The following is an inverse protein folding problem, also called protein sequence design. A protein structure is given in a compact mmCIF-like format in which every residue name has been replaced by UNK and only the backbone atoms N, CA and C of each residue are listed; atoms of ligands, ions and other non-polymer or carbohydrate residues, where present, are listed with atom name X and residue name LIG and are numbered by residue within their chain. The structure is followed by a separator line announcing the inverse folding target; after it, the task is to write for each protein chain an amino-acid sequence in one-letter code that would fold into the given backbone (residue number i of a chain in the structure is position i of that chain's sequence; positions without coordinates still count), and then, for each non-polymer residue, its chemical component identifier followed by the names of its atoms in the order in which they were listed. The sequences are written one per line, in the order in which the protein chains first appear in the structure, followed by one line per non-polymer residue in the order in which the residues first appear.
data_IF_921349445792
#
_entry.id   IF_921349445792
#
_cell.length_a   1.000
_cell.length_b   1.000
_cell.length_c   1.000
_cell.angle_alpha   90.00
_cell.angle_beta   90.00
_cell.angle_gamma   90.00
#
_symmetry.space_group_name_H-M   'P 1'
#
loop_
_entity.id
_entity.type
_entity.pdbx_description
1 polymer ?
#
# COMPACT_ATOMS: atom_id res chain seq x y z
N UNK A 1 -5.72 -11.45 -12.25
CA UNK A 1 -7.34 -10.56 -11.61
C UNK A 1 -8.70 -11.68 -10.92
N UNK A 2 -9.01 -10.74 -9.92
CA UNK A 2 -9.99 -11.99 -9.12
C UNK A 2 -11.54 -11.55 -10.09
N UNK A 3 -12.61 -12.34 -9.41
CA UNK A 3 -14.05 -12.07 -9.72
C UNK A 3 -14.46 -11.06 -8.74
N UNK A 4 -15.08 -10.09 -9.08
CA UNK A 4 -15.53 -9.16 -8.51
C UNK A 4 -16.60 -9.13 -7.34
N UNK A 5 -17.36 -10.13 -7.24
CA UNK A 5 -18.17 -10.73 -6.75
C UNK A 5 -17.00 -11.31 -5.11
N UNK A 6 -15.86 -11.68 -5.85
CA UNK A 6 -14.89 -12.46 -4.27
C UNK A 6 -13.75 -11.22 -4.29
N UNK A 7 -13.78 -10.89 -4.92
CA UNK A 7 -12.30 -9.50 -4.63
C UNK A 7 -12.27 -8.97 -3.37
N UNK A 8 -13.46 -9.02 -2.39
CA UNK A 8 -13.43 -8.18 -1.00
C UNK A 8 -12.85 -8.92 -0.34
N UNK A 9 -12.90 -10.72 -0.51
CA UNK A 9 -12.57 -11.69 0.17
C UNK A 9 -10.87 -12.48 -0.40
N UNK A 10 -10.22 -12.25 0.64
CA UNK A 10 -8.56 -12.38 0.75
C UNK A 10 -8.49 -13.70 -0.19
N UNK A 11 -7.37 -13.93 -0.75
CA UNK A 11 -7.08 -15.31 -1.06
C UNK A 11 -6.02 -15.45 -0.08
N UNK A 12 -6.39 -16.74 0.38
CA UNK A 12 -5.97 -17.15 1.62
C UNK A 12 -3.94 -18.06 0.72
N UNK A 13 -3.86 -18.41 -0.21
CA UNK A 13 -2.52 -18.64 -0.59
C UNK A 13 -1.42 -17.18 -0.87
N UNK A 14 -2.32 -16.40 -0.86
CA UNK A 14 -1.23 -14.91 -0.96
C UNK A 14 -1.12 -13.84 0.76
N UNK A 15 -1.35 -14.69 1.74
CA UNK A 15 -1.34 -14.55 3.00
C UNK A 15 -0.79 -15.29 4.01
N UNK A 16 0.39 -14.51 4.54
CA UNK A 16 1.22 -15.35 5.85
C UNK A 16 0.41 -14.83 6.86
N UNK A 17 0.14 -15.64 7.99
CA UNK A 17 -0.09 -15.30 9.20
C UNK A 17 1.51 -14.55 10.38
N UNK A 18 1.34 -13.77 10.67
CA UNK A 18 2.45 -13.33 11.47
C UNK A 18 1.91 -12.62 12.79
N UNK A 19 2.68 -12.25 13.12
CA UNK A 19 2.68 -11.21 14.48
C UNK A 19 2.37 -10.09 14.28
N UNK A 20 2.75 -9.42 13.31
CA UNK A 20 2.26 -8.03 13.05
C UNK A 20 0.87 -8.18 12.20
N UNK A 21 0.36 -9.22 11.92
CA UNK A 21 -1.24 -9.43 10.93
C UNK A 21 -0.97 -10.33 10.21
N UNK A 22 -2.06 -10.49 8.84
CA UNK A 22 -1.62 -10.89 7.80
C UNK A 22 -0.73 -9.98 6.81
N UNK A 23 0.35 -10.83 6.30
CA UNK A 23 1.61 -10.08 5.56
C UNK A 23 0.96 -10.66 3.83
N UNK A 24 1.52 -9.59 3.03
CA UNK A 24 1.39 -10.48 1.79
C UNK A 24 2.56 -11.38 1.43
N UNK A 25 2.20 -12.39 0.52
CA UNK A 25 3.28 -13.48 0.01
C UNK A 25 2.69 -13.60 -0.97
N UNK A 26 3.92 -14.12 -1.80
CA UNK A 26 3.80 -15.49 -3.50
C UNK A 26 2.50 -16.07 -3.08
N UNK A 27 1.96 -16.53 -4.04
CA UNK A 27 1.45 -17.83 -3.70
C UNK A 27 2.39 -19.07 -4.25
N UNK A 28 2.53 -20.46 -3.91
CA UNK A 28 2.73 -21.32 -3.88
C UNK A 28 3.06 -21.51 -5.71
N UNK A 29 1.97 -21.40 -6.27
CA UNK A 29 1.64 -21.42 -8.02
C UNK A 29 2.41 -20.06 -8.63
N UNK A 30 3.43 -19.10 -7.99
CA UNK A 30 4.08 -18.03 -8.28
C UNK A 30 3.22 -16.71 -8.80
N UNK A 31 1.92 -16.65 -8.29
CA UNK A 31 1.37 -15.72 -8.09
C UNK A 31 1.36 -14.54 -7.34
N UNK A 32 1.61 -13.05 -7.96
CA UNK A 32 1.45 -12.61 -6.96
C UNK A 32 0.23 -11.02 -6.62
N UNK A 33 0.21 -11.08 -4.86
CA UNK A 33 -0.40 -10.16 -4.90
C UNK A 33 -1.06 -8.99 -5.61
N UNK A 34 0.04 -8.94 -6.18
CA UNK A 34 -0.11 -7.20 -7.39
C UNK A 34 -0.82 -7.90 -9.01
N UNK A 35 -0.76 -9.36 -9.39
CA UNK A 35 -1.45 -9.32 -10.35
C UNK A 35 -3.14 -10.15 -9.95
N UNK A 36 -3.07 -10.60 -8.98
CA UNK A 36 -4.09 -10.87 -8.42
C UNK A 36 -4.94 -9.97 -8.21
N UNK A 37 -4.61 -9.01 -7.12
CA UNK A 37 -5.65 -7.87 -6.51
C UNK A 37 -5.61 -6.76 -7.54
N UNK A 38 -4.86 -6.73 -8.73
CA UNK A 38 -5.25 -5.75 -9.83
C UNK A 38 -6.95 -5.38 -10.25
N UNK A 39 -6.97 -4.40 -10.22
CA UNK A 39 -8.01 -3.46 -10.53
C UNK A 39 -8.90 -3.53 -11.87
N UNK A 40 -10.10 -3.77 -12.50
CA UNK A 40 -10.26 -4.47 -14.02
C UNK A 40 -10.11 -3.03 -14.91
N UNK A 41 -9.08 -3.19 -15.99
CA UNK A 41 -9.28 -2.13 -17.06
C UNK A 41 -9.66 -2.83 -18.38
N UNK A 42 -9.89 -1.63 -19.17
CA UNK A 42 -10.64 -2.00 -20.40
C UNK A 42 -10.37 -2.58 -21.73
N UNK A 43 -8.90 -2.82 -21.00
CA UNK A 43 -8.02 -3.62 -22.00
C UNK A 43 -7.98 -2.87 -23.49
N UNK A 44 -8.28 -1.26 -23.78
CA UNK A 44 -8.90 -0.51 -24.99
C UNK A 44 -7.19 -0.28 -25.18
N UNK A 45 -7.11 -0.18 -26.42
CA UNK A 45 -6.04 1.14 -26.70
C UNK A 45 -5.95 2.59 -26.76
N UNK A 46 -5.15 3.47 -26.12
CA UNK A 46 -4.91 4.71 -26.23
C UNK A 46 -4.63 5.10 -24.76
N UNK A 47 -4.26 6.11 -24.48
CA UNK A 47 -3.95 7.25 -23.26
C UNK A 47 -4.38 6.42 -21.50
N UNK A 48 -3.56 6.40 -20.78
CA UNK A 48 -4.38 5.55 -19.73
C UNK A 48 -4.09 6.40 -18.70
N UNK A 49 -4.72 6.82 -17.18
CA UNK A 49 -5.09 7.69 -16.37
C UNK A 49 -5.33 6.72 -14.91
N UNK A 50 -3.86 6.81 -13.83
CA UNK A 50 -4.23 5.99 -12.78
C UNK A 50 -4.60 7.57 -11.65
N UNK A 51 -5.69 7.34 -10.81
CA UNK A 51 -6.08 8.46 -9.90
C UNK A 51 -5.98 7.50 -8.42
N UNK A 52 -4.90 8.01 -8.08
CA UNK A 52 -5.10 7.66 -6.16
C UNK A 52 -5.37 8.64 -5.32
N UNK A 53 -6.26 8.10 -4.41
CA UNK A 53 -7.00 8.61 -3.61
C UNK A 53 -5.92 8.01 -2.12
N UNK A 54 -5.62 9.06 -1.15
CA UNK A 54 -5.08 8.28 -0.14
C UNK A 54 -5.51 8.87 1.24
N UNK A 55 -5.24 8.64 2.37
CA UNK A 55 -5.45 8.94 3.56
C UNK A 55 -7.13 8.10 4.27
N UNK A 56 -6.66 7.14 3.24
CA UNK A 56 -8.36 5.96 3.76
C UNK A 56 -8.20 5.63 5.21
N UNK A 57 -9.29 5.33 5.97
CA UNK A 57 -8.97 5.22 7.34
C UNK A 57 -8.78 5.94 8.48
N UNK A 58 -8.19 7.53 8.01
CA UNK A 58 -7.93 8.48 8.67
C UNK A 58 -9.35 8.97 9.61
N UNK A 59 -9.92 9.27 8.44
CA UNK A 59 -11.18 9.22 8.82
C UNK A 59 -12.36 8.95 8.37
N UNK A 60 -13.45 8.39 9.27
CA UNK A 60 -14.45 7.16 9.17
C UNK A 60 -15.53 8.10 7.92
N UNK A 61 -16.10 9.31 8.02
CA UNK A 61 -16.90 9.42 7.42
C UNK A 61 -16.36 9.93 6.19
N UNK A 62 -15.10 10.74 5.76
CA UNK A 62 -14.11 10.89 4.11
C UNK A 62 -13.77 9.68 3.96
N UNK A 63 -13.87 8.43 4.23
CA UNK A 63 -13.60 7.13 3.96
C UNK A 63 -14.53 6.61 3.11
N UNK A 64 -15.75 6.55 4.00
CA UNK A 64 -17.20 6.02 3.69
C UNK A 64 -17.34 6.94 2.21
N UNK A 65 -17.08 8.12 2.53
CA UNK A 65 -17.68 9.10 1.39
C UNK A 65 -16.67 9.16 0.07
N UNK A 66 -15.77 8.32 0.02
CA UNK A 66 -15.01 8.64 -0.88
C UNK A 66 -14.71 6.98 -1.89
N UNK A 67 -15.41 6.18 -0.54
CA UNK A 67 -15.43 4.77 -1.36
C UNK A 67 -16.86 4.99 -2.23
N UNK A 68 -17.89 5.52 -1.53
CA UNK A 68 -19.33 5.75 -2.23
C UNK A 68 -19.84 6.48 -3.46
N UNK A 69 -18.72 7.59 -3.42
CA UNK A 69 -18.95 8.54 -4.65
C UNK A 69 -17.44 8.25 -5.80
N UNK A 70 -16.97 7.74 -5.31
CA UNK A 70 -15.84 7.62 -6.72
C UNK A 70 -16.17 6.68 -7.35
N UNK A 71 -15.88 6.19 -8.97
CA UNK A 71 -15.93 5.22 -9.29
C UNK A 71 -15.12 4.55 -9.16
N UNK A 72 -15.17 2.82 -9.52
CA UNK A 72 -14.29 1.59 -9.24
C UNK A 72 -12.45 2.19 -10.11
N UNK A 73 -12.73 2.88 -10.77
CA UNK A 73 -11.71 3.14 -11.54
C UNK A 73 -10.86 4.10 -11.08
N UNK A 74 -11.19 4.29 -9.96
CA UNK A 74 -10.01 4.58 -8.82
C UNK A 74 -9.05 4.57 -7.73
N UNK A 75 -7.90 4.14 -7.48
CA UNK A 75 -7.59 3.42 -6.76
C UNK A 75 -7.83 4.33 -5.26
N UNK A 76 -7.20 3.47 -4.02
CA UNK A 76 -7.59 3.68 -2.94
C UNK A 76 -6.79 3.37 -1.71
N UNK A 77 -5.94 4.55 -1.40
CA UNK A 77 -4.60 4.37 -0.60
C UNK A 77 -4.88 4.11 0.82
N UNK A 78 -5.09 3.11 1.59
CA UNK A 78 -4.88 3.18 3.03
C UNK A 78 -3.78 3.74 3.67
N UNK A 79 -4.17 4.45 5.02
CA UNK A 79 -2.99 5.15 6.46
C UNK A 79 -3.56 3.88 6.91
N UNK A 80 -1.85 3.09 7.40
CA UNK A 80 -2.06 2.20 7.99
C UNK A 80 -2.32 2.80 9.39
N UNK A 81 -2.11 3.92 10.29
CA UNK A 81 -2.56 4.39 10.78
C UNK A 81 -4.52 4.56 11.31
N UNK A 82 -4.89 4.17 10.30
CA UNK A 82 -6.36 4.11 9.72
C UNK A 82 -7.04 3.27 10.62
N UNK A 83 -8.72 3.69 10.97
CA UNK A 83 -9.30 2.24 11.65
C UNK A 83 -10.20 1.97 10.73
N UNK A 84 -10.71 0.53 11.06
CA UNK A 84 -11.52 -0.26 10.53
C UNK A 84 -11.20 -0.62 9.12
N UNK A 85 -9.68 -0.63 9.04
CA UNK A 85 -9.10 -0.77 7.68
C UNK A 85 -10.00 -1.83 7.19
N UNK A 86 -9.86 -3.02 7.82
CA UNK A 86 -10.47 -4.43 7.08
C UNK A 86 -11.96 -4.21 6.60
N UNK A 87 -12.96 -3.50 7.07
CA UNK A 87 -13.88 -3.13 6.66
C UNK A 87 -14.04 -2.15 5.31
N UNK A 88 -13.35 -0.91 5.57
CA UNK A 88 -12.86 -0.49 4.05
C UNK A 88 -12.52 -1.02 3.49
N UNK A 89 -11.31 -1.79 3.48
CA UNK A 89 -10.61 -2.58 2.33
C UNK A 89 -11.62 -3.46 1.66
N UNK A 90 -12.48 -4.47 2.35
CA UNK A 90 -13.76 -5.09 1.70
C UNK A 90 -14.68 -4.10 1.28
N UNK A 91 -15.26 -3.38 1.16
CA UNK A 91 -16.20 -2.17 0.92
C UNK A 91 -15.34 -1.79 -0.63
N UNK A 92 -14.17 -1.30 -0.29
CA UNK A 92 -13.31 -0.65 -1.19
C UNK A 92 -13.50 -1.75 -2.46
N UNK A 93 -12.75 -2.88 -2.20
CA UNK A 93 -12.76 -3.91 -3.32
C UNK A 93 -14.34 -4.58 -3.40
N UNK A 94 -15.33 -4.29 -3.02
CA UNK A 94 -16.91 -4.62 -3.24
C UNK A 94 -17.17 -3.79 -4.62
N UNK A 95 -16.65 -2.06 -4.07
CA UNK A 95 -16.89 -1.14 -5.09
C UNK A 95 -16.18 -1.33 -6.24
N UNK A 96 -15.25 -2.16 -6.49
CA UNK A 96 -14.15 -2.37 -7.18
C UNK A 96 -12.72 -1.61 -7.79
N UNK A 97 -12.38 -1.14 -6.15
CA UNK A 97 -11.23 -0.40 -6.40
C UNK A 97 -10.14 -1.13 -5.91
N UNK A 98 -9.38 -1.11 -7.26
CA UNK A 98 -7.45 -1.17 -6.91
C UNK A 98 -7.45 -0.70 -5.42
N UNK A 99 -6.66 -1.34 -4.59
CA UNK A 99 -6.42 -0.73 -3.09
C UNK A 99 -4.97 -1.10 -2.92
N UNK A 100 -4.29 0.41 -2.66
CA UNK A 100 -2.94 0.21 -2.02
C UNK A 100 -2.85 0.83 -0.30
N UNK A 101 -1.47 0.33 0.09
CA UNK A 101 -1.34 0.70 1.56
C UNK A 101 0.00 1.83 1.85
N UNK A 102 -0.51 2.51 2.39
CA UNK A 102 0.64 3.79 2.51
C UNK A 102 1.61 3.56 3.19
N UNK A 103 2.89 4.04 2.91
CA UNK A 103 4.17 3.14 3.92
C UNK A 103 4.53 4.97 4.70
N UNK A 104 4.22 5.13 6.04
CA UNK A 104 4.82 6.54 6.25
C UNK A 104 6.64 6.59 6.53
N UNK A 105 6.98 8.10 5.99
CA UNK A 105 8.56 8.00 5.49
C UNK A 105 9.10 8.93 5.72
N UNK A 106 9.96 8.73 6.33
CA UNK A 106 10.43 10.10 6.81
C UNK A 106 10.74 11.40 5.82
N UNK A 107 10.14 12.34 6.05
CA UNK A 107 10.61 13.60 5.60
C UNK A 107 12.07 14.69 6.23
N UNK A 108 12.80 15.65 5.24
CA UNK A 108 13.74 16.35 5.72
C UNK A 108 13.49 16.48 7.21
N UNK A 109 12.53 17.23 7.42
CA UNK A 109 12.14 17.59 8.56
C UNK A 109 11.57 17.14 10.04
N UNK A 110 11.82 15.56 9.93
CA UNK A 110 11.25 14.21 11.08
C UNK A 110 12.58 14.65 12.15
N UNK A 111 12.34 15.02 13.39
CA UNK A 111 11.07 14.12 14.08
C UNK A 111 9.54 15.39 14.03
N UNK A 112 10.31 16.69 13.81
CA UNK A 112 9.28 18.23 13.84
C UNK A 112 7.84 17.78 12.87
N UNK A 113 7.94 17.32 12.07
CA UNK A 113 7.02 16.61 10.93
C UNK A 113 6.95 15.15 10.74
N UNK A 114 5.82 14.32 11.71
CA UNK A 114 5.55 13.04 12.27
C UNK A 114 5.00 12.16 11.08
N UNK A 115 4.84 11.77 10.11
CA UNK A 115 3.86 10.80 9.28
C UNK A 115 3.07 9.86 10.16
N UNK A 116 3.46 9.46 11.48
CA UNK A 116 2.87 8.50 12.01
C UNK A 116 3.80 7.63 13.09
N UNK A 117 2.96 6.89 13.56
CA UNK A 117 4.14 5.69 15.05
C UNK A 117 4.62 4.47 13.27
N UNK A 118 5.34 4.03 13.89
CA UNK A 118 6.30 3.17 13.20
C UNK A 118 6.68 4.30 11.59
N UNK A 119 7.26 5.20 11.26
CA UNK A 119 7.50 5.71 10.39
C UNK A 119 9.04 5.37 9.84
N UNK A 120 9.30 4.99 8.94
CA UNK A 120 10.31 4.36 8.28
C UNK A 120 11.53 5.71 8.54
N UNK A 121 12.87 5.24 8.90
CA UNK A 121 13.73 6.50 9.27
C UNK A 121 15.09 6.16 8.92
N UNK A 122 15.92 6.66 8.32
CA UNK A 122 17.42 6.70 7.42
C UNK A 122 17.59 6.41 8.45
N UNK A 123 18.14 7.00 10.12
CA UNK A 123 18.82 6.20 10.94
C UNK A 123 18.18 5.58 11.86
N UNK A 124 17.76 4.83 11.22
CA UNK A 124 17.25 3.32 12.18
C UNK A 124 17.88 1.86 11.20
N UNK A 125 18.01 1.24 12.27
CA UNK A 125 18.58 -0.14 11.81
C UNK A 125 17.70 -1.05 10.66
N UNK A 126 18.51 -1.38 9.83
CA UNK A 126 17.72 -2.67 9.10
C UNK A 126 16.04 -3.26 9.21
N UNK A 127 16.47 -4.01 10.24
CA UNK A 127 15.56 -4.70 11.07
C UNK A 127 14.56 -3.95 11.27
N UNK A 128 14.44 -2.51 12.21
CA UNK A 128 13.88 -1.94 12.89
C UNK A 128 13.03 -1.34 11.50
N UNK A 129 12.99 -1.38 10.17
CA UNK A 129 12.69 -0.69 9.69
C UNK A 129 11.87 -1.40 8.62
N UNK A 130 12.49 -2.85 9.03
CA UNK A 130 11.91 -3.97 8.41
C UNK A 130 10.42 -4.50 9.33
N UNK A 131 10.94 -4.39 10.85
CA UNK A 131 9.21 -4.25 11.49
C UNK A 131 8.24 -3.25 11.26
N UNK A 132 8.90 -2.39 11.40
CA UNK A 132 7.80 -1.09 10.95
C UNK A 132 7.09 -1.15 9.36
N UNK A 133 8.11 -2.02 8.56
CA UNK A 133 7.10 -2.37 7.18
C UNK A 133 6.49 -3.34 7.34
N UNK A 134 6.91 -4.57 8.02
CA UNK A 134 5.48 -5.64 8.06
C UNK A 134 4.38 -4.73 9.17
N UNK A 135 4.67 -4.49 10.14
CA UNK A 135 3.28 -3.19 10.88
C UNK A 135 2.74 -2.78 9.90
N UNK A 136 2.92 -2.44 9.04
CA UNK A 136 2.11 -1.52 8.11
C UNK A 136 2.01 -2.61 7.17
N UNK A 137 1.95 -3.53 6.39
CA UNK A 137 1.60 -4.46 5.18
C UNK A 137 0.42 -4.97 6.34
N UNK A 138 0.90 -5.65 7.66
CA UNK A 138 0.06 -6.56 8.26
C UNK A 138 -1.29 -5.76 9.03
N UNK A 139 -1.80 -4.33 8.34
CA UNK A 139 -2.78 -3.73 8.88
C UNK A 139 -4.40 -4.55 8.39
N UNK A 140 -3.81 -4.57 6.78
CA UNK A 140 -5.05 -4.83 6.47
C UNK A 140 -4.64 -6.00 5.42
N UNK A 141 -5.40 -6.67 3.99
CA UNK A 141 -4.95 -7.43 2.98
C UNK A 141 -5.46 -6.85 1.62
N UNK A 142 -5.42 -7.62 0.60
CA UNK A 142 -6.19 -7.39 -0.84
C UNK A 142 -5.82 -5.99 -1.29
N UNK A 143 -4.35 -5.63 -1.00
CA UNK A 143 -3.73 -4.27 -1.85
C UNK A 143 -2.74 -4.75 -3.02
N UNK A 144 -2.44 -4.14 -3.95
CA UNK A 144 -1.61 -4.74 -5.07
C UNK A 144 -0.29 -4.01 -4.57
N UNK A 145 -0.18 -3.40 -4.04
CA UNK A 145 1.17 -2.67 -3.14
C UNK A 145 1.20 -1.74 -2.47
N UNK A 146 2.69 -0.96 -2.07
CA UNK A 146 2.39 0.06 -1.56
C UNK A 146 2.95 1.37 -1.80
N UNK A 147 2.71 2.69 -1.66
CA UNK A 147 2.87 4.10 -1.55
C UNK A 147 3.62 4.47 -0.71
N UNK A 148 4.63 5.72 -0.96
CA UNK A 148 4.60 6.30 0.03
C UNK A 148 3.60 7.33 0.65
N UNK A 149 3.92 8.04 1.94
CA UNK A 149 3.38 8.94 2.73
C UNK A 149 4.71 9.65 3.43
N UNK A 150 4.63 10.96 2.45
CA UNK A 150 6.08 11.65 2.80
C UNK A 150 7.29 11.08 2.21
N UNK A 151 8.34 11.22 3.14
CA UNK A 151 9.70 9.93 2.69
C UNK A 151 10.49 10.61 1.80
N UNK A 152 10.51 12.40 1.93
CA UNK A 152 11.50 12.97 0.95
C UNK A 152 12.75 12.63 1.12
N UNK A 153 13.20 12.46 2.72
CA UNK A 153 14.95 11.98 2.70
C UNK A 153 15.01 10.61 3.05
N UNK A 154 13.79 9.81 3.64
CA UNK A 154 14.09 8.49 3.65
C UNK A 154 14.60 7.76 1.75
N UNK A 155 13.45 8.35 0.72
CA UNK A 155 13.41 7.81 -0.68
C UNK A 155 14.79 8.27 -1.54
N UNK A 156 15.52 8.88 -0.86
CA UNK A 156 17.10 9.90 -1.36
C UNK A 156 18.07 8.90 -0.76
N UNK A 157 18.02 8.37 0.29
CA UNK A 157 19.04 7.17 1.37
C UNK A 157 19.02 6.12 0.51
N UNK A 158 20.17 5.17 -0.46
CA UNK A 158 20.23 4.09 -0.92
C UNK A 158 19.72 2.96 -0.06
N UNK A 159 20.80 3.29 0.89
CA UNK A 159 20.80 1.91 2.14
C UNK A 159 19.93 1.32 3.04
N UNK A 160 18.82 2.81 3.44
CA UNK A 160 17.70 2.51 3.68
C UNK A 160 16.87 1.92 3.17
N UNK A 161 16.76 2.57 1.76
CA UNK A 161 15.31 2.08 0.67
C UNK A 161 15.31 0.92 0.36
N UNK A 162 16.61 0.67 -0.10
CA UNK A 162 17.20 -0.97 -0.77
C UNK A 162 16.85 -1.88 -0.06
N UNK A 163 16.56 -2.09 1.37
CA UNK A 163 16.00 -3.59 1.85
C UNK A 163 14.52 -3.29 2.00
N UNK A 164 13.95 -2.48 2.19
CA UNK A 164 12.31 -2.02 1.96
C UNK A 164 11.63 -2.61 0.13
N UNK A 165 12.73 -2.09 -0.52
CA UNK A 165 11.76 -2.07 -2.12
C UNK A 165 12.27 -4.01 -2.09
N UNK A 166 13.53 -4.53 -1.44
CA UNK A 166 13.45 -6.01 -1.51
C UNK A 166 12.62 -6.67 -1.35
N UNK A 167 12.51 -6.50 0.47
CA UNK A 167 11.20 -6.98 0.62
C UNK A 167 9.48 -6.77 -0.07
N UNK A 168 9.55 -5.73 -0.51
CA UNK A 168 8.49 -5.80 -1.43
C UNK A 168 8.30 -6.56 -2.42
N UNK A 169 9.22 -6.65 -3.22
CA UNK A 169 9.45 -7.46 -4.15
C UNK A 169 9.43 -8.72 -4.14
N UNK A 170 10.35 -9.38 -2.81
CA UNK A 170 9.84 -10.77 -2.09
C UNK A 170 8.68 -11.05 -2.25
N UNK A 171 7.77 -10.04 -1.25
CA UNK A 171 6.33 -10.64 -1.23
C UNK A 171 5.24 -10.05 -2.48
N UNK A 172 6.11 -9.80 -3.22
CA UNK A 172 5.08 -9.68 -4.76
C UNK A 172 4.39 -8.20 -5.05
N UNK A 173 4.88 -7.17 -3.76
CA UNK A 173 4.40 -6.15 -4.22
C UNK A 173 5.00 -4.88 -4.92
N UNK A 174 3.87 -3.93 -5.91
CA UNK A 174 4.90 -2.43 -6.32
C UNK A 174 4.77 -1.70 -5.36
N UNK A 175 5.30 -1.15 -5.62
CA UNK A 175 6.22 0.30 -5.24
C UNK A 175 5.42 1.42 -6.06
N UNK A 176 4.88 2.67 -5.45
CA UNK A 176 4.04 3.45 -6.28
C UNK A 176 4.70 4.44 -5.74
N UNK A 177 5.67 5.71 -6.33
CA UNK A 177 6.15 6.63 -5.75
C UNK A 177 4.91 7.87 -6.10
N UNK A 178 4.55 8.90 -5.30
CA UNK A 178 3.70 9.71 -5.61
C UNK A 178 4.19 11.25 -6.14
N UNK A 179 5.47 11.04 -6.84
CA UNK A 179 6.20 12.22 -6.84
C UNK A 179 6.44 13.03 -6.02
N UNK A 180 6.01 13.88 -4.45
CA UNK A 180 6.66 14.46 -3.85
C UNK A 180 8.26 14.65 -3.53
N UNK A 181 8.84 13.60 -3.90
CA UNK A 181 10.62 14.08 -4.06
C UNK A 181 11.13 14.59 -5.21
N UNK A 182 11.50 14.96 -5.67
CA UNK A 182 12.28 15.63 -6.95
C UNK A 182 13.51 14.84 -6.92
N UNK A 183 13.99 14.06 -5.94
CA UNK A 183 15.09 13.17 -6.19
C UNK A 183 15.27 11.48 -5.95
N UNK A 184 13.54 10.68 -6.03
CA UNK A 184 13.58 9.66 -5.39
C UNK A 184 13.78 8.71 -6.09
N UNK A 185 14.80 7.48 -6.18
CA UNK A 185 15.32 6.39 -6.26
C UNK A 185 14.43 5.88 -6.70
N UNK A 186 12.67 5.74 -6.84
CA UNK A 186 11.97 4.79 -7.24
C UNK A 186 11.27 4.92 -9.11
N UNK A 187 12.64 5.73 -9.59
CA UNK A 187 12.07 5.50 -11.08
C UNK A 187 12.96 4.21 -11.97
#
# INVERSE_FOLDING_TARGET
MQDARTAHLPDRALIEQTEYGPLPVRGPDGRRPFDVYAGKWSGSRGARVAIVIGGLGLSQTGTQDAIRKLPGGVTLAFSPQGNSLTRWMQEARRGGHEVLMQLPLEPFDYPRVNPGRNTLITEAEAAQNTEFLHWALGRTTNYTGVMNYMGARFMTDSRAMKPVIEELATRGLMFLDDGTSARSLAG
#
